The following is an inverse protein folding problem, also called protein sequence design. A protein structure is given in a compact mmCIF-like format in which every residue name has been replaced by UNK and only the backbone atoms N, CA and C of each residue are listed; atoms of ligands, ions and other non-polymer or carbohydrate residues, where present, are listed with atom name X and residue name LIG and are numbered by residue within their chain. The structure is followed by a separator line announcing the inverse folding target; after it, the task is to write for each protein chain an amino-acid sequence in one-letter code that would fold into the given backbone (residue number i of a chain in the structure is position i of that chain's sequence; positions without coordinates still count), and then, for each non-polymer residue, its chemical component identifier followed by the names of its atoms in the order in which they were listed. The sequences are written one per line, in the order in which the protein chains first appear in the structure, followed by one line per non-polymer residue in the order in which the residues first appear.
data_IF_958465302939
#
_entry.id   IF_958465302939
#
_cell.length_a   1.000
_cell.length_b   1.000
_cell.length_c   1.000
_cell.angle_alpha   90.00
_cell.angle_beta   90.00
_cell.angle_gamma   90.00
#
_symmetry.space_group_name_H-M   'P 1'
#
loop_
_entity.id
_entity.type
_entity.pdbx_description
1 polymer ?
#
# COMPACT_ATOMS: atom_id res chain seq x y z
N UNK A 1 8.51 -20.47 27.73
CA UNK A 1 7.11 -19.89 26.74
C UNK A 1 8.37 -19.17 25.18
N UNK A 2 8.31 -19.09 24.33
CA UNK A 2 8.95 -18.29 23.28
C UNK A 2 8.29 -16.84 22.92
N UNK A 3 9.58 -16.39 23.09
CA UNK A 3 9.70 -14.90 23.09
C UNK A 3 9.11 -14.33 21.65
N UNK A 4 8.53 -13.61 21.48
CA UNK A 4 7.62 -13.04 20.05
C UNK A 4 8.54 -12.79 19.13
N UNK A 5 7.97 -12.01 17.97
CA UNK A 5 8.94 -11.19 17.33
C UNK A 5 7.54 -10.23 16.85
N UNK A 6 8.30 -8.69 17.09
CA UNK A 6 8.09 -7.50 16.54
C UNK A 6 7.39 -7.63 15.15
N UNK A 7 6.44 -7.65 14.87
CA UNK A 7 6.65 -6.73 13.19
C UNK A 7 5.96 -5.51 13.24
N UNK A 8 6.83 -4.58 12.53
CA UNK A 8 6.12 -3.26 13.09
C UNK A 8 5.28 -2.83 11.42
N UNK A 9 4.31 -2.17 11.09
CA UNK A 9 3.27 -2.45 9.85
C UNK A 9 2.55 -3.24 9.53
N UNK A 10 1.45 -2.93 9.49
CA UNK A 10 0.67 -4.18 9.08
C UNK A 10 -0.63 -4.00 7.77
N UNK A 11 0.73 -3.12 6.71
CA UNK A 11 0.60 -3.15 4.94
C UNK A 11 1.29 -4.90 4.41
N UNK A 12 0.95 -5.26 3.15
CA UNK A 12 1.30 -6.31 2.73
C UNK A 12 2.48 -7.29 2.86
N UNK A 13 3.11 -6.32 3.14
CA UNK A 13 4.61 -6.43 3.66
C UNK A 13 4.79 -7.29 4.85
N UNK A 14 4.54 -6.29 6.21
CA UNK A 14 4.52 -7.57 7.56
C UNK A 14 3.72 -8.22 7.93
N UNK A 15 2.32 -7.93 6.59
CA UNK A 15 1.86 -9.15 7.19
C UNK A 15 1.95 -10.61 6.02
N UNK A 16 2.86 -10.24 4.94
CA UNK A 16 3.53 -11.44 4.50
C UNK A 16 4.30 -12.26 5.44
N UNK A 17 5.22 -11.58 6.08
CA UNK A 17 6.45 -11.87 7.15
C UNK A 17 5.57 -12.76 8.31
N UNK A 18 4.63 -11.91 8.70
CA UNK A 18 3.85 -12.19 9.74
C UNK A 18 3.74 -13.93 9.24
N UNK A 19 2.63 -13.94 8.23
CA UNK A 19 2.30 -15.15 8.08
C UNK A 19 3.49 -16.28 8.05
N UNK A 20 4.51 -16.03 7.40
CA UNK A 20 5.44 -16.74 7.08
C UNK A 20 6.31 -17.59 8.76
N UNK A 21 6.45 -16.34 9.12
CA UNK A 21 6.63 -16.90 10.78
C UNK A 21 6.01 -17.61 11.58
N UNK A 22 4.34 -17.95 11.73
CA UNK A 22 3.30 -18.01 12.29
C UNK A 22 3.37 -19.27 11.45
N UNK A 23 3.12 -19.82 10.17
CA UNK A 23 3.66 -20.87 9.36
C UNK A 23 5.05 -22.13 9.95
N UNK A 24 5.88 -21.08 10.26
CA UNK A 24 7.01 -21.89 10.96
C UNK A 24 6.83 -21.82 12.64
N UNK A 25 5.91 -21.47 13.02
CA UNK A 25 5.61 -22.28 14.37
C UNK A 25 5.94 -20.76 15.15
N UNK A 26 6.47 -19.71 14.93
CA UNK A 26 7.28 -18.71 15.60
C UNK A 26 5.77 -17.39 15.72
N UNK A 27 6.08 -17.33 17.46
CA UNK A 27 4.77 -15.83 17.64
C UNK A 27 5.07 -14.83 17.44
N UNK A 28 4.25 -14.00 16.75
CA UNK A 28 4.75 -12.91 15.84
C UNK A 28 3.20 -11.78 17.21
N UNK A 29 4.04 -10.75 16.84
CA UNK A 29 2.95 -9.34 17.25
C UNK A 29 3.36 -8.89 16.74
N UNK A 30 2.25 -8.14 15.53
CA UNK A 30 2.29 -7.00 14.74
C UNK A 30 1.36 -5.55 15.66
N UNK A 31 2.23 -4.69 15.20
CA UNK A 31 1.98 -3.38 15.91
C UNK A 31 1.34 -2.21 14.52
N UNK A 32 0.84 -1.19 14.57
CA UNK A 32 0.19 -0.31 12.89
C UNK A 32 -0.71 0.51 14.05
N UNK A 33 0.10 1.68 13.46
CA UNK A 33 -0.61 3.24 13.63
C UNK A 33 -1.95 3.24 12.92
N UNK A 34 -2.29 2.42 11.99
CA UNK A 34 -3.49 2.65 11.60
C UNK A 34 -4.78 2.08 12.31
N UNK A 35 -6.46 2.34 11.85
CA UNK A 35 -7.16 1.42 12.75
C UNK A 35 -7.57 0.76 12.06
N UNK A 36 -6.72 -0.23 11.05
CA UNK A 36 -6.78 -1.10 9.98
C UNK A 36 -5.75 -1.63 9.68
N UNK A 37 -5.67 -3.16 8.86
CA UNK A 37 -4.36 -3.27 7.66
C UNK A 37 -5.00 -2.19 6.56
N UNK A 38 -3.98 -3.04 6.17
CA UNK A 38 -3.40 -2.30 4.44
C UNK A 38 -2.62 -1.51 3.70
N UNK A 39 -2.35 -0.19 4.87
CA UNK A 39 -1.22 0.57 4.67
C UNK A 39 -1.77 1.08 3.47
N UNK A 40 -0.75 1.13 2.48
CA UNK A 40 -1.00 1.94 0.84
C UNK A 40 -2.16 0.36 0.16
N UNK A 41 -3.03 -0.07 0.44
CA UNK A 41 -4.11 -1.12 -0.01
C UNK A 41 -5.21 -1.20 0.82
N UNK A 42 -4.92 0.37 1.50
CA UNK A 42 -6.48 0.54 2.48
C UNK A 42 -6.96 0.87 1.74
N UNK A 43 -8.74 0.65 2.37
CA UNK A 43 -9.78 1.18 1.39
C UNK A 43 -10.29 2.09 2.15
N UNK A 44 -10.94 3.09 1.39
CA UNK A 44 -11.47 4.13 2.78
C UNK A 44 -13.67 3.98 2.44
N UNK A 45 -13.63 4.15 3.37
CA UNK A 45 -15.47 3.45 3.80
C UNK A 45 -15.94 4.99 4.12
N UNK A 46 -17.08 5.03 3.38
CA UNK A 46 -17.86 6.41 2.65
C UNK A 46 -19.27 6.19 2.06
N UNK A 47 -19.86 7.60 2.69
CA UNK A 47 -21.23 7.04 1.96
C UNK A 47 -21.22 6.66 -0.11
N UNK A 48 -20.22 7.18 -0.52
CA UNK A 48 -19.87 6.65 -1.54
C UNK A 48 -19.36 5.52 -1.84
N UNK A 49 -19.63 4.87 -1.06
CA UNK A 49 -19.27 3.51 -0.78
C UNK A 49 -17.65 2.95 -0.65
N UNK A 50 -16.48 2.13 -1.14
CA UNK A 50 -15.54 1.33 -0.61
C UNK A 50 -14.71 2.20 -1.43
N UNK A 51 -13.73 2.94 -1.04
CA UNK A 51 -12.82 3.41 -2.16
C UNK A 51 -11.65 3.04 -2.12
N UNK A 52 -11.12 2.63 -3.32
CA UNK A 52 -9.53 2.73 -3.09
C UNK A 52 -8.13 3.48 -3.61
N UNK A 53 -8.12 4.40 -2.63
CA UNK A 53 -7.47 5.48 -2.83
C UNK A 53 -5.42 5.45 -3.16
N UNK A 54 -5.50 3.87 -2.48
CA UNK A 54 -4.12 3.67 -2.84
C UNK A 54 -3.93 2.85 -4.04
N UNK A 55 -3.46 1.17 -3.94
CA UNK A 55 -3.22 0.87 -5.05
C UNK A 55 -4.20 0.56 -5.43
N UNK A 56 -4.45 0.90 -7.18
CA UNK A 56 -5.37 0.80 -7.56
C UNK A 56 -6.25 -0.72 -7.54
N UNK A 57 -4.97 -1.57 -8.47
CA UNK A 57 -4.99 -3.23 -9.00
C UNK A 57 -3.90 -3.73 -8.41
N UNK A 58 -3.26 -4.57 -8.75
CA UNK A 58 -1.54 -5.41 -8.70
C UNK A 58 -1.55 -6.17 -9.77
N UNK A 59 -0.61 -6.69 -10.18
CA UNK A 59 0.18 -7.85 -10.97
C UNK A 59 0.77 -8.74 -10.86
N UNK A 60 0.66 -10.53 -10.92
CA UNK A 60 0.92 -10.97 -10.54
C UNK A 60 2.51 -11.62 -11.20
N UNK A 61 4.02 -11.93 -11.18
CA UNK A 61 4.79 -12.38 -11.91
C UNK A 61 5.52 -13.56 -11.86
N UNK A 62 6.02 -12.96 -10.00
CA UNK A 62 7.08 -13.91 -9.25
C UNK A 62 5.93 -15.03 -9.37
N UNK A 63 6.41 -16.69 -9.34
CA UNK A 63 5.90 -17.73 -9.39
C UNK A 63 5.33 -17.93 -7.97
N UNK A 64 6.15 -17.63 -6.94
CA UNK A 64 5.77 -17.64 -5.79
C UNK A 64 4.50 -16.30 -5.22
N UNK A 65 4.28 -15.51 -5.54
CA UNK A 65 3.08 -15.02 -5.45
C UNK A 65 2.16 -15.09 -6.34
N UNK A 66 2.29 -15.62 -7.59
CA UNK A 66 1.19 -15.94 -8.46
C UNK A 66 0.47 -17.09 -7.95
N UNK A 67 1.34 -17.81 -7.28
CA UNK A 67 0.55 -19.06 -6.37
C UNK A 67 -0.11 -18.40 -5.33
N UNK A 68 0.55 -17.76 -4.61
CA UNK A 68 -0.45 -17.05 -3.36
C UNK A 68 -1.68 -16.16 -3.99
N UNK A 69 -1.52 -15.79 -5.30
CA UNK A 69 -2.63 -15.13 -5.55
C UNK A 69 -4.14 -16.02 -5.79
N UNK A 70 -3.49 -17.23 -6.35
CA UNK A 70 -4.44 -17.76 -6.28
C UNK A 70 -4.94 -18.75 -5.17
N UNK A 71 -4.32 -18.55 -4.20
CA UNK A 71 -4.73 -18.88 -2.55
C UNK A 71 -5.75 -17.85 -2.36
N UNK A 72 -5.60 -17.33 -2.41
CA UNK A 72 -6.58 -15.39 -2.29
C UNK A 72 -7.98 -15.46 -3.28
N UNK A 73 -7.37 -15.81 -4.07
CA UNK A 73 -9.02 -16.50 -5.02
C UNK A 73 -9.38 -17.54 -4.69
N UNK A 74 -8.87 -18.28 -4.45
CA UNK A 74 -9.76 -19.81 -4.00
C UNK A 74 -10.45 -18.89 -2.15
N UNK A 75 -10.00 -18.07 -1.69
CA UNK A 75 -10.84 -17.78 -0.61
C UNK A 75 -11.44 -16.95 -0.74
N UNK A 76 -11.71 -16.04 -1.96
CA UNK A 76 -12.74 -14.89 -2.42
C UNK A 76 -12.48 -13.80 -2.16
N UNK A 77 -10.99 -13.35 -1.88
CA UNK A 77 -10.60 -12.45 -1.48
C UNK A 77 -9.91 -11.69 -2.59
N UNK A 78 -9.70 -12.41 -3.54
CA UNK A 78 -9.23 -11.33 -4.89
C UNK A 78 -9.84 -12.13 -6.10
N UNK A 79 -10.26 -11.01 -6.86
CA UNK A 79 -11.29 -10.97 -8.68
C UNK A 79 -9.93 -10.83 -9.42
N UNK A 80 -10.43 -10.81 -10.78
CA UNK A 80 -9.70 -10.65 -12.05
C UNK A 80 -10.29 -9.24 -12.07
N UNK A 81 -9.60 -8.09 -12.06
CA UNK A 81 -10.62 -6.93 -13.29
C UNK A 81 -10.06 -6.45 -14.35
N UNK A 82 -11.18 -6.55 -15.19
CA UNK A 82 -10.89 -6.66 -17.01
C UNK A 82 -11.12 -5.22 -17.19
N UNK A 83 -10.48 -4.05 -17.25
CA UNK A 83 -10.95 -2.98 -17.45
C UNK A 83 -11.09 -2.42 -19.17
N UNK A 84 -12.15 -1.91 -19.28
CA UNK A 84 -11.59 -0.87 -20.33
C UNK A 84 -10.96 0.15 -20.19
N UNK A 85 -9.13 -0.17 -20.84
CA UNK A 85 -8.02 0.82 -20.86
C UNK A 85 -7.94 1.74 -22.08
N UNK A 86 -7.63 2.92 -21.53
CA UNK A 86 -7.47 3.89 -22.43
C UNK A 86 -6.26 3.99 -21.98
N UNK A 87 -5.23 5.19 -22.96
CA UNK A 87 -3.71 6.39 -22.62
C UNK A 87 -4.50 7.43 -23.16
N UNK A 88 -4.03 8.22 -22.50
CA UNK A 88 -4.55 9.79 -22.96
C UNK A 88 -2.95 10.20 -22.59
N UNK A 89 -2.70 11.22 -24.17
CA UNK A 89 -1.45 11.72 -24.51
C UNK A 89 -1.65 13.00 -25.41
N UNK A 90 -1.37 14.24 -24.93
CA UNK A 90 -1.59 15.62 -25.96
C UNK A 90 -2.89 15.65 -26.02
N UNK A 91 -4.28 15.33 -24.82
CA UNK A 91 -5.47 15.30 -24.63
C UNK A 91 -5.82 14.26 -25.88
N UNK A 92 -5.28 13.59 -26.11
CA UNK A 92 -5.67 12.90 -27.11
C UNK A 92 -6.21 11.48 -26.13
N UNK A 93 -7.20 10.68 -25.95
CA UNK A 93 -7.44 9.65 -25.99
C UNK A 93 -7.98 8.63 -26.56
N UNK A 94 -7.12 7.43 -26.71
CA UNK A 94 -6.95 6.01 -27.60
C UNK A 94 -6.88 5.09 -26.75
N UNK A 95 -8.16 3.48 -27.06
CA UNK A 95 -8.12 2.96 -26.61
C UNK A 95 -6.88 1.85 -26.28
N UNK A 96 -6.85 1.36 -25.48
CA UNK A 96 -4.94 0.97 -24.88
C UNK A 96 -5.65 -0.86 -24.15
N UNK A 97 -5.96 -1.60 -25.28
CA UNK A 97 -6.27 -3.11 -24.85
C UNK A 97 -4.80 -3.55 -24.60
N UNK A 98 -4.09 -4.31 -23.68
CA UNK A 98 -3.19 -5.27 -22.76
C UNK A 98 -3.53 -6.48 -22.64
N UNK A 99 -3.04 -7.40 -22.55
CA UNK A 99 -2.97 -8.77 -21.96
C UNK A 99 -2.92 -8.97 -20.48
N UNK A 100 -2.48 -7.90 -20.08
CA UNK A 100 -2.02 -7.94 -18.45
C UNK A 100 -3.26 -8.61 -17.22
N UNK A 101 -3.03 -9.52 -16.73
CA UNK A 101 -4.15 -9.58 -15.73
C UNK A 101 -3.63 -8.71 -14.80
N UNK A 102 -4.92 -8.25 -14.23
CA UNK A 102 -4.82 -7.35 -12.92
C UNK A 102 -5.98 -7.70 -11.96
N UNK A 103 -5.23 -7.74 -10.95
CA UNK A 103 -5.90 -8.10 -9.55
C UNK A 103 -6.63 -7.19 -8.72
N UNK A 104 -7.99 -7.07 -8.11
CA UNK A 104 -8.40 -6.30 -6.89
C UNK A 104 -8.78 -7.40 -6.01
N UNK A 105 -8.50 -6.77 -5.09
CA UNK A 105 -9.67 -7.14 -3.52
C UNK A 105 -10.81 -7.08 -3.46
N UNK A 106 -11.65 -8.22 -2.77
CA UNK A 106 -13.23 -8.44 -2.64
C UNK A 106 -13.61 -7.99 -1.54
N UNK A 107 -14.42 -7.64 -1.12
CA UNK A 107 -15.03 -6.86 -1.55
C UNK A 107 -14.41 -4.99 -2.30
N UNK A 108 -13.27 -4.87 -1.56
CA UNK A 108 -12.26 -3.56 -1.56
C UNK A 108 -10.90 -4.44 -1.64
N UNK A 109 -9.91 -3.54 -2.09
CA UNK A 109 -8.75 -3.69 -1.92
C UNK A 109 -7.72 -4.36 -0.09
N UNK A 110 -8.25 -3.79 0.83
CA UNK A 110 -8.08 -4.22 1.74
C UNK A 110 -8.60 -5.18 2.36
N UNK A 111 -9.27 -6.18 1.98
CA UNK A 111 -9.73 -7.37 1.90
C UNK A 111 -8.65 -8.64 2.27
N UNK A 112 -7.73 -8.41 1.16
CA UNK A 112 -6.38 -9.06 1.29
C UNK A 112 -5.52 -9.09 2.61
N UNK A 113 -5.48 -7.99 3.33
CA UNK A 113 -4.49 -7.55 3.95
C UNK A 113 -5.79 -7.98 5.30
N UNK A 114 -6.84 -7.68 5.29
CA UNK A 114 -7.64 -8.45 6.57
C UNK A 114 -7.74 -9.73 6.63
N UNK A 115 -7.86 -10.31 5.30
CA UNK A 115 -7.86 -12.28 5.17
C UNK A 115 -6.25 -12.67 5.95
N UNK A 116 -5.05 -11.92 5.82
CA UNK A 116 -3.75 -12.24 6.60
C UNK A 116 -4.00 -12.05 7.97
N UNK A 117 -4.41 -11.13 8.29
CA UNK A 117 -4.22 -11.31 9.75
C UNK A 117 -5.04 -12.18 10.78
N UNK A 118 -5.56 -13.51 10.31
CA UNK A 118 -6.23 -14.35 10.67
C UNK A 118 -4.94 -15.03 11.42
N UNK A 119 -5.73 -15.00 12.99
CA UNK A 119 -4.73 -16.07 14.01
C UNK A 119 -3.27 -14.82 14.34
N UNK A 120 -3.33 -13.45 13.57
CA UNK A 120 -2.76 -12.52 14.09
C UNK A 120 -2.67 -11.73 14.83
N UNK A 121 -1.70 -11.81 16.07
CA UNK A 121 -1.78 -10.98 17.48
C UNK A 121 -1.53 -9.67 16.49
N UNK A 122 -2.29 -8.63 16.98
CA UNK A 122 -2.01 -6.88 16.07
C UNK A 122 -2.07 -5.77 17.30
N UNK A 123 -1.49 -4.91 17.68
CA UNK A 123 -1.96 -3.39 18.43
C UNK A 123 -2.41 -2.42 16.86
N UNK A 124 -3.38 -2.04 16.68
CA UNK A 124 -4.17 -1.05 15.67
C UNK A 124 -4.11 0.40 16.47
N UNK A 125 -3.37 1.21 15.92
CA UNK A 125 -3.75 2.78 16.53
C UNK A 125 -2.26 2.84 17.51
N UNK A 126 -1.39 2.03 17.23
CA UNK A 126 -0.54 1.80 17.96
C UNK A 126 1.14 2.35 17.24
N UNK A 127 1.30 3.81 17.83
CA UNK A 127 2.50 3.94 16.02
C UNK A 127 3.63 4.41 17.38
N UNK A 128 4.66 2.83 16.80
CA UNK A 128 5.79 2.85 17.09
C UNK A 128 6.73 4.45 17.23
N UNK A 129 7.50 4.73 17.95
CA UNK A 129 8.28 6.21 17.36
C UNK A 129 9.89 5.30 18.03
N UNK A 130 10.23 4.53 18.89
CA UNK A 130 11.54 4.34 19.23
C UNK A 130 11.45 2.18 19.13
N UNK A 131 12.91 1.88 18.25
CA UNK A 131 12.92 0.29 18.35
C UNK A 131 14.39 0.58 18.94
N UNK A 132 14.39 -0.42 20.58
CA UNK A 132 15.33 -0.11 21.26
C UNK A 132 15.87 -1.56 21.83
N UNK A 133 17.15 -2.03 22.22
CA UNK A 133 17.75 -3.31 22.77
C UNK A 133 17.72 -2.49 23.86
N UNK A 134 17.46 -3.64 25.24
CA UNK A 134 17.57 -3.95 26.44
C UNK A 134 18.65 -4.85 26.45
N UNK A 135 19.08 -5.80 27.86
CA UNK A 135 20.12 -6.46 28.13
C UNK A 135 19.90 -7.80 27.19
N UNK A 136 19.09 -8.17 26.81
CA UNK A 136 18.45 -9.70 25.98
C UNK A 136 17.87 -9.36 25.22
N UNK A 137 16.58 -8.77 24.97
CA UNK A 137 15.67 -8.60 24.22
C UNK A 137 15.08 -7.24 23.30
N UNK A 138 14.23 -6.87 22.30
CA UNK A 138 14.11 -5.99 21.70
C UNK A 138 12.69 -5.48 22.73
N UNK A 139 12.96 -3.95 22.77
CA UNK A 139 11.32 -3.34 22.95
C UNK A 139 11.20 -2.32 22.45
N UNK A 140 9.76 -1.90 22.01
CA UNK A 140 9.04 -0.86 21.75
C UNK A 140 9.15 0.25 22.20
N UNK A 141 9.00 1.73 21.71
CA UNK A 141 8.26 2.51 22.62
C UNK A 141 7.44 3.41 21.74
N UNK A 142 5.34 3.19 21.94
CA UNK A 142 5.05 4.03 21.14
C UNK A 142 4.86 5.36 21.47
N UNK A 143 4.25 6.57 20.53
CA UNK A 143 4.36 7.60 20.69
C UNK A 143 3.49 8.08 21.77
N UNK A 144 2.67 7.49 22.61
CA UNK A 144 2.49 7.75 23.77
C UNK A 144 2.73 7.17 25.23
N UNK A 145 4.16 6.72 24.70
CA UNK A 145 5.22 6.45 26.09
C UNK A 145 5.08 5.11 26.62
N UNK A 146 4.31 4.24 25.80
CA UNK A 146 3.69 3.16 26.67
C UNK A 146 5.04 1.67 26.13
N UNK A 147 5.39 1.37 26.56
CA UNK A 147 6.74 0.49 26.00
C UNK A 147 6.10 -1.04 26.00
N UNK A 148 5.93 -1.43 24.71
CA UNK A 148 5.95 -3.47 24.38
C UNK A 148 6.99 -4.32 24.60
N UNK A 149 6.88 -5.22 24.67
CA UNK A 149 7.44 -6.90 24.37
C UNK A 149 8.14 -6.79 26.02
N UNK A 150 9.07 -8.15 26.13
CA UNK A 150 10.23 -8.19 25.26
C UNK A 150 9.68 -9.46 23.89
N UNK A 151 10.77 -8.41 23.18
CA UNK A 151 10.88 -9.12 21.52
C UNK A 151 12.13 -10.10 21.11
N UNK A 152 11.91 -11.05 20.77
CA UNK A 152 13.21 -11.99 20.33
C UNK A 152 14.18 -11.20 19.26
N UNK A 153 13.21 -10.73 18.40
CA UNK A 153 13.33 -10.30 16.74
C UNK A 153 12.61 -9.17 16.49
N UNK A 154 12.70 -8.16 15.46
CA UNK A 154 11.99 -6.93 15.31
C UNK A 154 12.21 -7.11 13.55
N UNK A 155 10.99 -6.84 12.69
CA UNK A 155 10.84 -6.70 11.61
C UNK A 155 10.01 -5.18 11.21
N UNK A 156 10.44 -4.63 10.83
CA UNK A 156 9.99 -3.08 10.40
C UNK A 156 9.51 -3.16 8.75
N UNK A 157 8.14 -2.94 8.88
CA UNK A 157 7.26 -3.32 7.39
C UNK A 157 6.44 -1.70 7.31
N UNK A 158 7.35 -0.56 7.21
CA UNK A 158 6.92 0.76 7.16
C UNK A 158 7.61 1.02 5.74
N UNK A 159 7.16 3.00 5.38
CA UNK A 159 7.58 3.21 4.39
C UNK A 159 9.57 3.72 4.75
N UNK A 160 10.90 3.43 4.02
CA UNK A 160 11.58 4.24 4.30
C UNK A 160 11.77 5.33 4.73
N UNK A 161 11.06 6.50 5.02
CA UNK A 161 11.49 7.72 5.70
C UNK A 161 11.23 7.44 7.13
N UNK A 162 10.22 6.66 7.71
CA UNK A 162 9.55 6.04 8.52
C UNK A 162 10.59 4.72 9.32
N UNK A 163 11.07 4.20 8.60
CA UNK A 163 11.80 3.03 8.93
C UNK A 163 13.04 3.28 8.93
N UNK A 164 13.56 4.46 9.12
CA UNK A 164 14.79 5.34 9.03
C UNK A 164 14.96 5.35 10.48
N UNK A 165 14.13 5.98 10.80
CA UNK A 165 13.83 6.66 12.37
C UNK A 165 13.58 5.22 13.51
N UNK A 166 13.32 3.90 13.14
CA UNK A 166 13.22 2.96 13.74
C UNK A 166 14.30 1.77 13.94
N UNK A 167 14.71 2.52 12.44
CA UNK A 167 16.81 1.44 12.65
C UNK A 167 17.84 2.54 12.91
N UNK A 168 17.26 3.16 14.00
CA UNK A 168 18.31 4.07 14.57
C UNK A 168 19.76 3.28 15.65
N UNK A 169 18.76 2.07 16.11
CA UNK A 169 19.93 0.74 16.27
C UNK A 169 20.80 0.21 15.83
N UNK A 170 20.52 0.05 14.90
CA UNK A 170 21.92 -0.25 13.66
C UNK A 170 22.01 0.84 12.19
N UNK A 171 22.72 1.96 12.31
CA UNK A 171 23.15 2.67 11.90
C UNK A 171 23.15 2.61 10.30
N UNK A 172 23.84 1.27 9.89
CA UNK A 172 24.25 1.06 8.66
C UNK A 172 22.72 0.82 8.19
N UNK A 173 21.76 0.56 8.32
CA UNK A 173 21.02 -0.09 8.01
C UNK A 173 19.50 1.42 7.96
N UNK A 174 19.99 2.23 8.79
CA UNK A 174 18.94 3.34 8.90
C UNK A 174 19.97 4.30 7.37
N UNK A 175 21.40 4.16 7.03
CA UNK A 175 21.78 4.97 6.64
C UNK A 175 21.54 4.43 5.11
N UNK A 176 21.32 3.41 5.03
CA UNK A 176 20.46 3.15 3.59
C UNK A 176 19.18 3.14 2.79
N UNK A 177 18.30 2.89 4.72
CA UNK A 177 16.97 3.51 4.56
C UNK A 177 16.74 5.73 4.00
N UNK A 178 17.67 5.69 4.84
CA UNK A 178 17.63 7.05 4.22
C UNK A 178 17.95 7.76 3.15
N UNK A 179 18.77 7.20 2.18
CA UNK A 179 18.91 7.27 1.05
C UNK A 179 17.92 6.49 -0.10
N UNK A 180 16.67 6.10 0.52
CA UNK A 180 15.50 5.78 -0.20
C UNK A 180 14.63 6.95 -0.40
N UNK A 181 14.37 7.88 -1.46
CA UNK A 181 13.75 8.41 -1.72
C UNK A 181 12.38 8.42 -2.03
N UNK A 182 11.03 8.89 -1.17
CA UNK A 182 9.77 8.14 -1.77
C UNK A 182 9.00 9.08 -2.08
N UNK A 183 8.35 9.46 -3.38
CA UNK A 183 7.25 9.97 -3.98
C UNK A 183 5.94 9.83 -3.71
N UNK A 184 5.12 11.60 -2.86
CA UNK A 184 4.01 11.59 -2.80
C UNK A 184 3.06 11.37 -3.85
N UNK A 185 1.98 11.08 -4.11
CA UNK A 185 0.62 11.17 -4.72
C UNK A 185 -0.66 11.78 -4.31
N UNK A 186 -0.95 12.52 -4.56
CA UNK A 186 -2.31 13.24 -4.37
C UNK A 186 -3.21 12.27 -4.82
N UNK A 187 -4.55 11.70 -4.49
CA UNK A 187 -5.69 10.77 -4.93
C UNK A 187 -7.02 11.70 -4.39
N UNK A 188 -7.45 12.14 -5.41
CA UNK A 188 -8.77 11.98 -5.06
C UNK A 188 -9.75 11.34 -6.12
N UNK A 189 -11.03 10.70 -5.28
CA UNK A 189 -12.03 10.49 -5.40
C UNK A 189 -13.51 10.98 -5.82
N UNK A 190 -14.23 10.78 -6.32
CA UNK A 190 -15.10 11.68 -7.18
C UNK A 190 -16.28 10.69 -7.15
N UNK A 191 -17.66 11.14 -6.99
CA UNK A 191 -18.89 10.55 -6.85
C UNK A 191 -19.75 11.14 -7.58
N UNK A 192 -20.42 10.72 -8.74
CA UNK A 192 -21.46 10.89 -9.80
C UNK A 192 -22.62 10.36 -9.34
N UNK A 193 -23.84 11.45 -9.44
CA UNK A 193 -25.05 10.80 -8.99
C UNK A 193 -25.72 9.75 -10.52
N UNK A 194 -25.30 10.31 -11.57
CA UNK A 194 -25.59 9.82 -12.85
C UNK A 194 -24.17 8.71 -13.62
N UNK A 195 -24.15 7.69 -14.39
CA UNK A 195 -23.29 7.42 -14.62
C UNK A 195 -22.46 8.45 -15.73
N UNK A 196 -21.83 8.46 -15.52
CA UNK A 196 -20.76 9.22 -17.13
C UNK A 196 -20.73 8.64 -18.15
N UNK A 197 -21.13 8.80 -19.07
CA UNK A 197 -20.87 8.49 -20.76
C UNK A 197 -19.86 8.15 -21.55
N UNK A 198 -19.00 7.44 -20.84
CA UNK A 198 -18.04 7.00 -21.36
C UNK A 198 -17.81 5.69 -21.16
N UNK A 199 -16.70 4.35 -21.77
CA UNK A 199 -16.79 3.05 -22.07
C UNK A 199 -15.29 3.32 -21.09
N UNK A 200 -14.69 4.30 -20.89
CA UNK A 200 -13.31 4.10 -19.90
C UNK A 200 -13.59 3.41 -18.48
N UNK A 201 -12.81 2.84 -18.09
CA UNK A 201 -12.91 2.30 -16.82
C UNK A 201 -11.49 2.45 -16.02
N UNK A 202 -9.85 2.42 -16.80
CA UNK A 202 -9.17 2.99 -16.54
C UNK A 202 -7.95 3.66 -17.54
N UNK A 203 -7.49 4.82 -17.06
CA UNK A 203 -7.02 5.63 -18.18
C UNK A 203 -4.89 5.71 -17.26
N UNK A 204 -4.09 5.88 -18.47
CA UNK A 204 -2.89 6.09 -17.61
C UNK A 204 -3.11 7.08 -19.03
N UNK A 205 -2.47 8.58 -17.78
CA UNK A 205 -2.41 9.67 -18.60
C UNK A 205 -0.92 10.28 -18.57
N UNK A 206 -0.78 11.15 -19.74
CA UNK A 206 0.16 11.69 -19.81
C UNK A 206 0.44 13.10 -20.08
N UNK A 207 1.61 14.04 -19.58
CA UNK A 207 1.32 15.41 -20.22
C UNK A 207 0.00 16.43 -19.44
N UNK A 208 -0.38 15.83 -18.26
CA UNK A 208 -1.30 16.65 -17.39
C UNK A 208 -0.49 16.03 -15.79
N UNK A 209 -1.67 16.89 -15.31
CA UNK A 209 -1.32 16.58 -13.18
C UNK A 209 -1.64 15.56 -13.04
N UNK A 210 -2.51 14.60 -13.58
CA UNK A 210 -2.88 12.90 -13.50
C UNK A 210 -1.89 11.99 -14.03
N UNK A 211 -1.81 11.44 -13.27
CA UNK A 211 -0.89 9.87 -13.90
C UNK A 211 -1.55 8.69 -14.06
N UNK A 212 -2.94 8.35 -12.93
CA UNK A 212 -3.90 7.39 -13.59
C UNK A 212 -5.10 7.78 -13.13
N UNK A 213 -6.36 7.14 -13.90
CA UNK A 213 -7.54 7.38 -13.32
C UNK A 213 -8.15 5.65 -13.56
N UNK A 214 -9.59 5.60 -12.21
CA UNK A 214 -10.18 4.53 -12.56
C UNK A 214 -11.22 4.79 -12.54
N UNK A 215 -12.38 3.87 -12.80
CA UNK A 215 -13.69 3.55 -12.25
C UNK A 215 -13.72 2.96 -11.49
N UNK A 216 -13.45 3.54 -10.20
CA UNK A 216 -14.07 2.37 -8.79
C UNK A 216 -14.89 1.30 -9.03
N UNK A 217 -15.86 2.38 -9.17
CA UNK A 217 -17.34 1.23 -9.52
C UNK A 217 -16.80 0.11 -10.31
N UNK A 218 -16.38 0.52 -11.53
CA UNK A 218 -15.92 -1.28 -12.66
C UNK A 218 -15.10 -1.81 -11.89
N UNK A 219 -14.44 -2.13 -10.73
CA UNK A 219 -14.15 -3.17 -10.00
C UNK A 219 -15.36 -4.24 -9.75
N UNK A 220 -14.96 -5.62 -9.40
CA UNK A 220 -15.66 -6.47 -8.67
C UNK A 220 -15.76 -6.18 -7.24
N UNK A 221 -17.09 -6.39 -7.10
CA UNK A 221 -17.37 -6.38 -5.71
C UNK A 221 -17.44 -4.50 -5.22
N UNK A 222 -17.25 -4.00 -5.51
CA UNK A 222 -17.23 -2.17 -5.53
C UNK A 222 -19.00 -1.85 -5.68
N UNK A 223 -19.75 -2.22 -4.58
CA UNK A 223 -20.88 -1.98 -4.17
C UNK A 223 -20.85 -0.59 -3.44
N UNK A 224 -21.77 0.60 -4.85
CA UNK A 224 -21.91 2.06 -4.76
C UNK A 224 -23.13 2.60 -5.35
N UNK A 225 -23.54 3.63 -4.49
CA UNK A 225 -24.76 4.00 -5.22
C UNK A 225 -24.17 4.90 -6.44
N UNK A 226 -23.31 5.66 -6.29
CA UNK A 226 -23.12 6.88 -7.04
C UNK A 226 -21.67 6.10 -7.74
N UNK A 227 -22.14 6.46 -9.66
CA UNK A 227 -20.55 6.67 -10.30
C UNK A 227 -19.34 6.96 -9.71
N UNK A 228 -18.25 6.26 -9.04
CA UNK A 228 -17.16 7.09 -8.05
C UNK A 228 -15.68 6.20 -9.64
N UNK A 229 -15.42 7.53 -8.98
CA UNK A 229 -13.88 7.33 -10.09
C UNK A 229 -12.69 7.74 -8.92
N UNK A 230 -11.77 7.45 -9.19
CA UNK A 230 -10.26 7.57 -8.38
C UNK A 230 -9.14 8.06 -8.99
N UNK A 231 -8.90 9.08 -9.33
CA UNK A 231 -7.80 9.81 -9.73
C UNK A 231 -6.61 10.05 -8.99
N UNK A 232 -4.97 9.68 -9.46
CA UNK A 232 -3.86 9.77 -8.76
C UNK A 232 -3.20 11.05 -9.83
N UNK A 233 -2.59 12.12 -8.52
CA UNK A 233 -1.82 13.00 -9.58
C UNK A 233 -0.34 12.25 -9.63
N UNK A 234 0.30 12.53 -10.74
CA UNK A 234 1.36 12.33 -11.05
C UNK A 234 2.50 12.94 -9.83
N UNK A 235 3.68 12.53 -9.55
CA UNK A 235 4.73 12.44 -8.24
C UNK A 235 5.08 14.00 -8.26
N UNK A 236 5.98 14.89 -9.57
CA UNK A 236 6.18 15.77 -9.57
C UNK A 236 4.93 17.36 -9.34
N UNK A 237 3.66 16.75 -9.49
CA UNK A 237 2.11 17.69 -9.38
C UNK A 237 2.51 17.82 -7.45
N UNK A 238 1.95 16.44 -7.60
CA UNK A 238 1.87 16.40 -5.91
C UNK A 238 3.19 17.30 -5.07
N UNK A 239 4.42 16.79 -5.66
CA UNK A 239 5.59 17.85 -4.80
C UNK A 239 5.61 18.76 -4.85
N UNK A 240 4.76 19.62 -5.83
CA UNK A 240 4.87 21.46 -5.77
C UNK A 240 3.33 21.34 -5.29
N UNK A 241 2.57 20.67 -5.13
CA UNK A 241 1.34 21.08 -4.39
C UNK A 241 1.13 20.08 -3.02
N UNK A 242 2.40 20.05 -2.39
CA UNK A 242 2.29 18.95 -1.31
C UNK A 242 1.70 19.41 0.17
N UNK A 243 1.19 20.98 0.45
CA UNK A 243 0.65 21.62 1.53
C UNK A 243 -0.46 22.76 0.82
N UNK A 244 -0.91 22.03 -0.51
CA UNK A 244 -2.10 22.42 -0.91
C UNK A 244 -3.24 21.99 -0.21
N UNK A 245 -4.64 22.83 0.10
CA UNK A 245 -5.37 22.10 0.77
C UNK A 245 -6.48 21.69 0.00
N UNK A 246 -6.82 20.60 0.72
CA UNK A 246 -7.49 19.73 -0.14
C UNK A 246 -8.73 19.94 -1.09
N UNK A 247 -9.53 21.22 -0.86
CA UNK A 247 -10.49 21.40 -1.26
C UNK A 247 -9.91 21.86 -2.71
N UNK A 248 -8.71 22.48 -2.58
CA UNK A 248 -8.06 23.17 -4.06
C UNK A 248 -7.50 21.98 -4.66
N UNK A 249 -7.14 21.14 -4.41
CA UNK A 249 -6.87 19.71 -4.79
C UNK A 249 -7.83 18.91 -5.54
N UNK A 250 -9.20 19.20 -4.94
CA UNK A 250 -10.09 18.25 -5.48
C UNK A 250 -10.28 19.36 -6.33
N UNK A 251 -10.70 20.68 -6.52
CA UNK A 251 -10.79 21.32 -7.35
C UNK A 251 -10.24 21.23 -9.18
N UNK A 252 -8.76 21.74 -8.43
CA UNK A 252 -7.77 21.32 -9.88
C UNK A 252 -7.73 19.90 -10.47
N UNK A 253 -7.71 19.08 -9.58
CA UNK A 253 -8.12 17.37 -10.40
C UNK A 253 -9.04 17.34 -11.14
N UNK A 254 -10.42 17.88 -10.60
CA UNK A 254 -11.63 17.35 -11.10
C UNK A 254 -11.40 18.49 -12.23
N UNK A 255 -10.90 19.73 -12.06
CA UNK A 255 -10.59 20.33 -13.90
C UNK A 255 -9.54 19.45 -14.71
N UNK A 256 -8.84 18.80 -14.01
CA UNK A 256 -8.18 17.91 -15.01
C UNK A 256 -8.90 16.74 -15.64
N UNK A 257 -9.60 16.11 -14.64
CA UNK A 257 -10.73 14.63 -15.10
C UNK A 257 -11.54 15.42 -16.28
N UNK A 258 -12.47 16.72 -15.73
CA UNK A 258 -13.13 16.96 -16.65
C UNK A 258 -12.81 17.36 -18.27
N UNK A 259 -11.89 17.93 -18.10
CA UNK A 259 -10.89 17.95 -19.45
C UNK A 259 -10.60 16.73 -20.39
N UNK A 260 -10.21 15.86 -19.14
CA UNK A 260 -9.63 14.46 -20.19
C UNK A 260 -10.50 13.31 -20.50
N UNK A 261 -12.20 13.28 -20.01
CA UNK A 261 -12.92 12.05 -20.14
C UNK A 261 -13.94 12.05 -20.93
N UNK A 262 -13.67 13.12 -21.73
CA UNK A 262 -14.70 13.21 -23.11
C UNK A 262 -15.82 13.18 -23.34
N UNK A 263 -16.58 13.43 -22.46
CA UNK A 263 -17.83 13.74 -22.05
C UNK A 263 -18.40 14.81 -21.06
N UNK A 264 -19.68 15.18 -21.19
CA UNK A 264 -20.33 15.98 -20.34
C UNK A 264 -19.78 15.45 -18.47
N UNK A 265 -19.15 16.22 -18.02
CA UNK A 265 -19.06 15.91 -16.32
C UNK A 265 -20.04 16.88 -15.58
N UNK A 266 -20.69 16.54 -15.08
CA UNK A 266 -21.76 17.10 -13.76
C UNK A 266 -20.79 17.27 -12.73
N UNK A 267 -21.00 18.45 -11.69
CA UNK A 267 -20.51 18.50 -10.23
C UNK A 267 -20.23 17.44 -9.65
N UNK A 268 -19.62 16.88 -9.30
CA UNK A 268 -19.63 15.54 -8.32
C UNK A 268 -20.43 16.09 -6.64
N UNK A 269 -21.30 14.88 -6.79
CA UNK A 269 -22.09 14.89 -5.28
C UNK A 269 -21.26 14.50 -4.24
N UNK A 270 -20.10 13.75 -4.22
CA UNK A 270 -19.45 13.33 -3.67
C UNK A 270 -17.88 13.50 -3.99
N UNK A 271 -16.57 14.35 -3.34
CA UNK A 271 -15.73 14.72 -3.49
C UNK A 271 -14.70 13.91 -1.84
N UNK A 272 -13.17 13.24 -2.37
CA UNK A 272 -12.61 13.56 -1.10
C UNK A 272 -10.86 13.31 -1.82
N UNK A 273 -10.10 14.43 -0.98
CA UNK A 273 -8.96 14.06 -1.53
C UNK A 273 -8.08 13.60 -0.11
N UNK A 274 -6.77 12.45 -0.65
CA UNK A 274 -5.95 11.94 0.06
C UNK A 274 -4.67 12.08 -0.15
N UNK A 275 -3.45 12.70 0.95
CA UNK A 275 -2.54 12.85 0.49
C UNK A 275 -1.38 11.42 0.84
N UNK A 276 -0.70 11.27 -0.04
CA UNK A 276 -0.04 9.69 -0.18
C UNK A 276 1.59 10.86 0.46
N UNK A 277 1.92 10.28 1.55
CA UNK A 277 3.34 11.41 1.34
C UNK A 277 4.35 10.37 0.95
N UNK A 278 4.27 8.89 1.44
CA UNK A 278 5.22 7.84 0.78
C UNK A 278 5.02 7.02 -0.23
N UNK A 279 3.52 7.54 -1.04
CA UNK A 279 3.27 6.45 -1.80
C UNK A 279 3.74 5.53 -2.61
N UNK A 280 5.56 6.24 -3.59
CA UNK A 280 6.60 5.02 -4.19
C UNK A 280 7.39 5.12 -3.97
N UNK A 281 8.65 4.33 -3.91
CA UNK A 281 9.74 4.55 -4.00
C UNK A 281 10.29 5.45 -5.41
N UNK A 282 11.21 6.32 -5.41
CA UNK A 282 11.65 7.02 -6.58
C UNK A 282 12.51 6.56 -7.89
N UNK A 283 12.77 5.42 -7.04
CA UNK A 283 14.05 4.71 -8.01
C UNK A 283 13.90 3.03 -7.09
N UNK A 284 13.61 2.26 -8.01
CA UNK A 284 13.17 0.42 -7.94
C UNK A 284 14.35 0.03 -6.94
N UNK A 285 14.46 -0.42 -6.43
CA UNK A 285 15.59 -1.22 -5.41
C UNK A 285 15.15 -2.61 -5.81
N UNK A 286 16.22 -4.09 -5.39
CA UNK A 286 15.97 -5.16 -5.47
C UNK A 286 17.16 -5.72 -4.44
N UNK A 287 17.21 -5.09 -3.04
CA UNK A 287 17.69 -5.98 -2.33
C UNK A 287 17.15 -6.80 -1.60
N UNK A 288 15.62 -7.19 -1.72
CA UNK A 288 14.46 -7.96 -0.78
C UNK A 288 14.01 -7.52 0.20
N UNK A 289 15.09 -7.13 1.23
CA UNK A 289 15.08 -6.91 2.56
C UNK A 289 16.40 -6.62 2.68
N UNK A 290 16.51 -5.86 4.01
CA UNK A 290 17.82 -4.90 4.72
C UNK A 290 17.93 -5.64 6.59
N UNK A 291 18.75 -6.32 6.41
CA UNK A 291 19.05 -7.07 7.63
C UNK A 291 20.36 -7.09 8.13
N UNK A 292 20.14 -6.93 9.47
CA UNK A 292 21.49 -6.80 10.71
C UNK A 292 21.03 -8.28 11.41
N UNK A 293 21.40 -9.43 10.78
CA UNK A 293 21.13 -10.91 11.21
C UNK A 293 21.65 -11.10 12.97
N UNK A 294 22.66 -10.63 13.40
CA UNK A 294 23.59 -10.73 14.35
C UNK A 294 22.61 -9.92 15.76
N UNK A 295 22.10 -8.76 14.93
CA UNK A 295 21.18 -7.87 16.02
C UNK A 295 20.05 -7.98 16.55
N UNK A 296 19.31 -8.93 14.94
CA UNK A 296 18.26 -9.55 14.87
C UNK A 296 17.12 -8.62 13.99
N UNK A 297 17.23 -7.30 13.66
CA UNK A 297 16.64 -6.32 12.95
C UNK A 297 16.93 -6.30 11.41
N UNK A 298 15.18 -6.53 11.01
CA UNK A 298 14.83 -6.71 9.62
C UNK A 298 14.25 -5.16 9.34
N UNK A 299 14.03 -4.89 8.05
CA UNK A 299 13.44 -4.04 7.49
C UNK A 299 12.60 -4.09 5.86
N UNK A 300 11.53 -4.79 5.50
CA UNK A 300 10.74 -5.14 4.13
C UNK A 300 9.88 -3.88 4.03
N UNK A 301 9.93 -4.20 2.51
CA UNK A 301 8.72 -3.49 2.19
C UNK A 301 8.63 -3.21 0.40
N UNK A 302 7.83 -2.98 -0.23
CA UNK A 302 7.97 -2.17 -1.83
C UNK A 302 9.29 -1.68 -1.89
N UNK A 303 9.67 -0.89 -1.28
CA UNK A 303 11.02 -0.02 -1.74
C UNK A 303 12.23 -0.54 -1.72
N UNK A 304 12.40 -2.23 -0.79
CA UNK A 304 13.24 -2.80 -0.82
C UNK A 304 13.19 -3.74 -2.06
N UNK A 305 12.22 -3.43 -2.75
CA UNK A 305 12.25 -4.64 -3.89
C UNK A 305 10.64 -3.82 -4.96
N UNK A 306 11.09 -3.46 -6.03
CA UNK A 306 10.52 -3.44 -7.17
C UNK A 306 9.15 -2.32 -7.01
N UNK A 307 8.91 -1.55 -5.79
CA UNK A 307 8.05 -0.85 -6.08
C UNK A 307 6.52 -0.80 -6.08
N UNK A 308 6.39 -2.29 -5.69
CA UNK A 308 4.89 -2.50 -6.27
C UNK A 308 4.36 -3.71 -5.26
N UNK A 309 2.77 -3.91 -5.18
CA UNK A 309 2.49 -4.82 -4.06
C UNK A 309 3.43 -6.34 -4.31
N UNK A 310 3.33 -6.36 -5.39
CA UNK A 310 4.26 -7.70 -5.49
C UNK A 310 5.48 -7.60 -4.90
N UNK A 311 6.25 -6.47 -5.07
CA UNK A 311 7.67 -6.88 -4.55
C UNK A 311 7.40 -6.28 -3.01
N UNK A 312 6.38 -5.77 -2.69
CA UNK A 312 6.14 -5.64 -0.90
C UNK A 312 5.78 -6.87 -0.20
N UNK A 313 4.73 -8.28 -0.88
CA UNK A 313 4.73 -9.26 -0.62
C UNK A 313 6.17 -10.20 -0.58
N UNK A 314 6.97 -10.06 -1.82
CA UNK A 314 7.89 -10.84 -1.66
C UNK A 314 9.36 -10.51 -0.70
N UNK A 315 9.19 -9.69 -0.43
CA UNK A 315 9.93 -8.92 0.33
C UNK A 315 9.59 -9.24 2.26
N UNK A 316 8.74 -8.92 2.37
CA UNK A 316 8.10 -10.02 3.59
C UNK A 316 8.42 -11.07 3.58
N UNK A 317 8.27 -11.76 2.58
CA UNK A 317 8.41 -13.29 2.60
C UNK A 317 10.28 -13.65 2.60
N UNK A 318 11.04 -12.49 1.99
CA UNK A 318 12.65 -12.77 2.43
C UNK A 318 13.09 -12.12 3.36
N UNK A 319 12.55 -11.30 3.95
CA UNK A 319 12.34 -10.76 5.74
C UNK A 319 12.22 -12.28 7.06
N UNK A 320 11.12 -12.85 6.75
CA UNK A 320 10.47 -13.69 7.37
C UNK A 320 11.84 -15.53 6.90
N UNK A 321 12.08 -15.45 5.93
CA UNK A 321 12.99 -16.88 5.16
C UNK A 321 13.85 -16.05 6.41
N UNK A 322 14.89 -15.13 5.58
CA UNK A 322 16.14 -14.50 6.13
C UNK A 322 15.86 -15.00 7.94
N UNK A 323 15.25 -14.42 8.63
CA UNK A 323 15.05 -13.71 9.93
C UNK A 323 15.19 -15.61 10.25
N UNK A 324 14.38 -16.48 9.92
CA UNK A 324 14.27 -18.26 10.63
C UNK A 324 15.65 -18.75 10.09
N UNK A 325 16.50 -18.58 9.23
CA UNK A 325 17.97 -19.24 9.02
C UNK A 325 18.73 -18.73 10.12
N UNK A 326 18.56 -17.42 10.53
CA UNK A 326 19.08 -16.96 12.45
C UNK A 326 18.57 -17.36 13.15
N UNK A 327 17.39 -18.39 13.43
CA UNK A 327 16.66 -19.24 14.30
C UNK A 327 17.58 -20.18 15.39
N UNK A 328 18.01 -21.12 14.10
CA UNK A 328 19.27 -21.90 13.98
C UNK A 328 20.30 -21.66 14.82
#
# INVERSE_FOLDING_TARGET
MTVPIAIIGAGIAGLSAAQALQKAGQPVHVFDKGRGSGGRMASKHSEAGSLDLGAQYFTARDRRFVEQVQQWVANGWVEQWKPQLYNSRDGQLTPSPDEQTRWVGIPRMSAITRGLLKDVTVNFGCRIAEVFRGKQYWHLQDTEGCSHGPFSRVVIAVPAPQATQLLAATPKLAAVAAGVQMDPTWAVALGFETLLQTPMQGCFVQDSALDWLARNRSKPGRDSPLDTWVLHATADWSKQHIDLAKDEVIEQLCGEFAELIGCVVPAPSFALAHRWLYARPAVNHEWGVLADADQGLYACGDWCLSGRVEGAWLSGQEAARRLLEHLE
#
